data_IF_626625587511
#
_entry.id   IF_626625587511
#
_cell.length_a   1.000
_cell.length_b   1.000
_cell.length_c   1.000
_cell.angle_alpha   90.00
_cell.angle_beta   90.00
_cell.angle_gamma   90.00
#
_symmetry.space_group_name_H-M   'P 1'
#
loop_
_entity.id
_entity.type
_entity.pdbx_description
1 polymer ?
#
# COMPACT_ATOMS: atom_id res chain seq x y z
N UNK A 1 -58.53 12.98 -1.05
CA UNK A 1 -57.26 13.61 -1.01
C UNK A 1 -56.16 12.52 -0.73
N UNK A 2 -55.63 11.65 -0.62
CA UNK A 2 -54.80 11.26 0.45
C UNK A 2 -53.46 11.75 -0.02
N UNK A 3 -52.58 11.88 1.08
CA UNK A 3 -51.44 13.00 0.65
C UNK A 3 -50.19 11.02 0.74
N UNK A 4 -49.95 10.69 -0.05
CA UNK A 4 -48.70 10.12 -0.06
C UNK A 4 -47.88 10.48 0.60
N UNK A 5 -47.35 10.34 1.52
CA UNK A 5 -45.98 10.41 2.31
C UNK A 5 -45.04 9.47 1.03
N UNK A 6 -44.02 10.24 0.86
CA UNK A 6 -42.92 10.26 0.59
C UNK A 6 -41.75 9.30 1.29
N UNK A 7 -41.50 8.44 2.28
CA UNK A 7 -40.50 8.23 2.99
C UNK A 7 -39.31 8.21 2.11
N UNK A 8 -38.64 9.89 2.46
CA UNK A 8 -37.12 10.15 2.42
C UNK A 8 -36.45 8.91 3.00
N UNK A 9 -35.50 7.89 2.22
CA UNK A 9 -34.78 6.98 2.50
C UNK A 9 -33.80 7.99 3.62
N UNK A 10 -33.62 7.99 4.68
CA UNK A 10 -32.31 8.75 5.21
C UNK A 10 -31.39 8.17 4.68
N UNK A 11 -30.19 8.06 3.90
CA UNK A 11 -29.63 7.74 3.16
C UNK A 11 -27.69 7.37 4.32
N UNK A 12 -28.10 6.53 5.29
CA UNK A 12 -26.87 6.49 6.16
C UNK A 12 -25.72 5.95 5.92
N UNK A 13 -24.61 7.26 6.28
CA UNK A 13 -23.46 7.54 5.65
C UNK A 13 -22.82 5.87 6.44
N UNK A 14 -21.70 5.59 5.53
CA UNK A 14 -20.74 4.46 5.94
C UNK A 14 -19.72 4.89 5.80
N UNK A 15 -18.58 4.54 6.35
CA UNK A 15 -17.83 4.66 6.58
C UNK A 15 -16.21 3.49 7.03
N UNK A 16 -15.40 3.39 5.85
CA UNK A 16 -14.25 2.34 6.23
C UNK A 16 -13.33 3.40 6.04
N UNK A 17 -12.07 2.42 6.92
CA UNK A 17 -10.67 2.90 7.00
C UNK A 17 -9.71 2.49 5.56
N UNK A 18 -9.27 3.33 5.07
CA UNK A 18 -8.16 2.67 4.12
C UNK A 18 -6.31 2.57 4.49
N UNK A 19 -5.91 1.37 4.55
CA UNK A 19 -4.46 1.54 5.11
C UNK A 19 -3.84 1.80 3.57
N UNK A 20 -2.86 2.52 3.63
CA UNK A 20 -1.95 2.64 2.32
C UNK A 20 -0.68 2.07 2.60
N UNK A 21 -0.34 2.42 1.04
CA UNK A 21 1.37 1.61 1.19
C UNK A 21 2.01 1.81 2.03
N UNK A 22 2.10 2.83 2.68
CA UNK A 22 3.08 3.51 3.82
C UNK A 22 2.76 2.99 4.86
N UNK A 23 1.47 2.44 5.28
CA UNK A 23 0.92 1.85 6.41
C UNK A 23 0.35 3.31 6.65
N UNK A 24 0.33 4.47 6.11
CA UNK A 24 -0.41 5.90 6.65
C UNK A 24 -2.51 4.87 6.48
N UNK A 25 -3.39 5.83 6.62
CA UNK A 25 -4.68 5.17 7.31
C UNK A 25 -5.42 7.16 6.47
N UNK A 26 -6.41 6.57 5.30
CA UNK A 26 -7.19 7.36 5.11
C UNK A 26 -8.28 6.97 5.55
N UNK A 27 -9.62 7.43 5.80
CA UNK A 27 -11.14 7.44 6.00
C UNK A 27 -11.78 7.95 5.21
N UNK A 28 -12.36 7.08 4.21
CA UNK A 28 -13.48 7.03 3.32
C UNK A 28 -14.99 7.01 3.34
N UNK A 29 -15.63 8.04 3.61
CA UNK A 29 -16.97 8.08 3.55
C UNK A 29 -17.92 7.74 2.25
N UNK A 30 -18.89 6.70 2.42
CA UNK A 30 -19.73 6.17 0.87
C UNK A 30 -21.18 5.68 1.26
N UNK A 31 -21.98 5.95 0.61
CA UNK A 31 -23.29 5.50 0.72
C UNK A 31 -23.47 4.17 0.89
N UNK A 32 -24.52 3.15 1.80
CA UNK A 32 -24.83 1.64 2.07
C UNK A 32 -24.51 1.34 0.46
N UNK A 33 -25.02 1.42 -0.29
CA UNK A 33 -25.63 0.98 -1.69
C UNK A 33 -24.40 0.84 -3.01
N UNK A 34 -22.97 2.00 -2.22
CA UNK A 34 -21.93 2.42 -2.90
C UNK A 34 -21.14 1.13 -3.60
N UNK A 35 -21.04 1.42 -5.09
CA UNK A 35 -19.38 0.17 -5.34
C UNK A 35 -18.45 0.49 -5.16
N UNK A 36 -17.97 -0.82 -5.32
CA UNK A 36 -15.94 -0.74 -4.50
C UNK A 36 -15.13 0.67 -5.41
N UNK A 37 -15.70 0.87 -6.29
CA UNK A 37 -15.13 2.01 -7.29
C UNK A 37 -14.94 3.54 -6.68
N UNK A 38 -16.02 3.75 -5.38
CA UNK A 38 -15.69 4.75 -4.98
C UNK A 38 -14.70 5.05 -4.37
N UNK A 39 -14.62 4.18 -3.11
CA UNK A 39 -13.31 4.49 -2.35
C UNK A 39 -12.14 4.25 -2.69
N UNK A 40 -12.54 3.25 -4.15
CA UNK A 40 -11.29 3.11 -4.99
C UNK A 40 -10.51 4.28 -5.43
N UNK A 41 -11.40 5.32 -5.81
CA UNK A 41 -11.50 6.46 -6.65
C UNK A 41 -10.61 7.68 -5.62
N UNK A 42 -11.85 7.60 -4.65
CA UNK A 42 -10.87 8.31 -3.52
C UNK A 42 -9.45 8.38 -2.86
N UNK A 43 -9.36 6.51 -2.79
CA UNK A 43 -7.92 6.40 -2.58
C UNK A 43 -7.03 7.10 -3.34
N UNK A 44 -7.11 6.73 -4.52
CA UNK A 44 -6.15 6.83 -5.88
C UNK A 44 -6.29 8.61 -6.11
N UNK A 45 -7.40 9.75 -5.70
CA UNK A 45 -7.10 10.91 -5.44
C UNK A 45 -5.98 11.93 -3.97
N UNK A 46 -6.49 10.79 -3.22
CA UNK A 46 -5.86 11.14 -2.26
C UNK A 46 -4.02 10.85 -2.73
N UNK A 47 -3.81 10.02 -3.16
CA UNK A 47 -2.38 9.67 -3.42
C UNK A 47 -1.86 10.74 -5.24
N UNK A 48 -2.74 11.39 -5.29
CA UNK A 48 -2.77 11.53 -7.08
C UNK A 48 -2.21 10.58 -7.64
N UNK A 49 -2.58 9.79 -7.74
CA UNK A 49 -2.88 8.61 -9.27
C UNK A 49 -3.61 8.85 -10.21
N UNK A 50 -2.68 8.82 -11.60
CA UNK A 50 -3.61 8.69 -12.81
C UNK A 50 -3.44 7.95 -13.00
N UNK A 51 -2.51 6.69 -13.07
CA UNK A 51 -2.60 5.31 -13.76
C UNK A 51 -2.28 4.26 -12.59
N UNK A 52 -4.22 4.66 -12.73
CA UNK A 52 -4.98 3.32 -11.50
C UNK A 52 -4.62 1.94 -11.81
N UNK A 53 -4.42 1.19 -12.96
CA UNK A 53 -4.33 0.18 -13.22
C UNK A 53 -4.18 -0.84 -13.03
N UNK A 54 -2.70 -0.38 -12.31
CA UNK A 54 -1.79 -1.12 -11.08
C UNK A 54 -2.30 -1.49 -9.90
N UNK A 55 -2.84 -0.74 -9.74
CA UNK A 55 -3.56 -0.84 -7.95
C UNK A 55 -5.27 -1.30 -7.85
N UNK A 56 -5.46 -2.15 -6.35
CA UNK A 56 -6.44 -2.24 -5.98
C UNK A 56 -6.55 -2.34 -4.54
N UNK A 57 -8.23 -2.45 -3.85
CA UNK A 57 -8.48 -2.66 -2.93
C UNK A 57 -8.27 -3.93 -2.34
N UNK A 58 -7.84 -4.54 -1.36
CA UNK A 58 -8.22 -5.67 -0.70
C UNK A 58 -8.58 -5.36 0.71
N UNK A 59 -9.46 -6.49 0.91
CA UNK A 59 -10.21 -6.82 2.57
C UNK A 59 -9.92 -8.10 3.03
N UNK A 60 -9.72 -8.03 4.39
CA UNK A 60 -9.57 -9.41 5.27
C UNK A 60 -11.51 -9.66 5.83
N UNK A 61 -11.42 -11.16 5.26
CA UNK A 61 -13.02 -11.41 5.72
C UNK A 61 -12.69 -12.04 7.38
N UNK A 62 -13.70 -12.75 7.06
CA UNK A 62 -13.89 -13.21 9.02
C UNK A 62 -13.20 -14.51 9.28
N UNK A 63 -12.84 -15.18 8.12
CA UNK A 63 -11.63 -16.49 8.13
C UNK A 63 -10.48 -16.11 7.82
N UNK A 64 -10.21 -14.61 7.93
CA UNK A 64 -8.59 -13.97 7.56
C UNK A 64 -8.02 -14.43 6.25
N UNK A 65 -9.05 -15.00 5.18
CA UNK A 65 -8.67 -14.43 3.71
C UNK A 65 -8.75 -13.23 3.37
N UNK A 66 -7.75 -12.98 2.18
CA UNK A 66 -7.35 -11.87 1.68
C UNK A 66 -7.86 -11.90 0.28
N UNK A 67 -8.87 -11.09 -0.11
CA UNK A 67 -9.79 -10.93 -0.93
C UNK A 67 -9.38 -9.90 -1.68
N UNK A 68 -9.61 -9.56 -3.03
CA UNK A 68 -10.04 -8.34 -4.10
C UNK A 68 -10.72 -8.11 -3.97
N UNK A 69 -11.13 -6.27 -3.72
CA UNK A 69 -13.01 -5.79 -3.84
C UNK A 69 -12.71 -6.30 -5.47
N UNK A 70 -13.90 -6.42 -5.76
CA UNK A 70 -14.20 -6.12 -7.13
C UNK A 70 -15.21 -4.92 -7.01
N UNK A 71 -14.98 -3.87 -7.55
CA UNK A 71 -14.78 -2.24 -8.04
C UNK A 71 -15.89 -2.16 -8.82
N UNK A 72 -16.48 -3.48 -9.44
CA UNK A 72 -17.94 -2.83 -9.90
C UNK A 72 -19.55 -3.69 -9.14
N UNK A 73 -19.05 -4.15 -7.90
CA UNK A 73 -20.04 -4.55 -7.24
C UNK A 73 -19.88 -3.73 -5.36
N UNK A 74 -21.40 -3.85 -5.06
CA UNK A 74 -21.58 -3.06 -4.13
C UNK A 74 -20.08 -3.78 -3.01
N UNK A 75 -19.82 -2.63 -2.21
CA UNK A 75 -18.77 -2.13 -1.18
C UNK A 75 -19.10 -3.48 -0.01
N UNK A 76 -20.11 -3.08 0.87
CA UNK A 76 -20.80 -3.93 1.94
C UNK A 76 -21.06 -5.15 1.49
N UNK A 77 -21.77 -5.16 0.77
CA UNK A 77 -22.26 -7.17 0.16
C UNK A 77 -20.89 -7.92 -0.01
N UNK A 78 -19.85 -7.74 -0.12
CA UNK A 78 -18.79 -8.34 -0.76
C UNK A 78 -17.71 -8.76 0.86
N UNK A 79 -17.79 -7.79 1.65
CA UNK A 79 -17.17 -7.53 2.67
C UNK A 79 -17.50 -8.46 3.89
N UNK A 80 -18.80 -9.03 3.76
CA UNK A 80 -19.72 -9.55 4.54
C UNK A 80 -19.67 -9.35 5.98
N UNK A 81 -18.37 -8.34 6.39
CA UNK A 81 -18.27 -8.31 7.90
C UNK A 81 -18.97 -7.03 8.30
N UNK A 82 -19.08 -6.43 9.55
CA UNK A 82 -19.66 -5.43 10.20
C UNK A 82 -18.91 -4.41 10.22
N UNK A 83 -19.17 -3.05 10.61
CA UNK A 83 -18.15 -2.10 10.71
C UNK A 83 -16.93 -2.24 12.06
N UNK A 84 -16.19 -1.68 11.99
CA UNK A 84 -15.40 -0.81 11.30
C UNK A 84 -14.55 -1.69 10.04
N UNK A 85 -15.33 -1.28 8.89
CA UNK A 85 -14.81 -1.47 7.22
C UNK A 85 -13.17 -1.22 7.32
N UNK A 86 -12.65 -2.08 7.17
CA UNK A 86 -10.43 -2.00 6.80
C UNK A 86 -10.71 -2.68 5.47
N UNK A 87 -10.33 -1.34 4.71
CA UNK A 87 -9.34 -2.04 3.55
C UNK A 87 -8.22 -1.51 3.71
N UNK A 88 -7.25 -2.28 2.23
CA UNK A 88 -5.77 -1.70 1.85
C UNK A 88 -5.63 -1.84 0.57
N UNK A 89 -5.23 -0.65 0.34
CA UNK A 89 -4.42 0.04 -1.28
C UNK A 89 -3.38 -0.57 -1.65
N UNK A 90 -3.54 -2.12 -2.28
CA UNK A 90 -2.22 -2.66 -2.40
C UNK A 90 -1.77 -2.76 -4.34
N UNK A 91 -0.92 -2.96 -4.83
CA UNK A 91 -0.82 -3.20 -6.24
C UNK A 91 -1.40 -4.61 -6.59
N UNK A 92 -2.18 -4.70 -7.36
CA UNK A 92 -2.51 -6.15 -7.84
C UNK A 92 -1.99 -6.35 -8.96
N UNK A 93 -1.27 -5.56 -9.88
CA UNK A 93 -0.85 -5.87 -11.11
C UNK A 93 0.56 -4.98 -11.37
N UNK A 94 1.70 -5.87 -11.54
CA UNK A 94 3.11 -5.66 -11.31
C UNK A 94 3.11 -5.01 -12.94
N UNK A 95 3.66 -4.37 -13.26
CA UNK A 95 4.15 -4.29 -14.72
C UNK A 95 5.16 -4.76 -14.78
N UNK A 96 5.72 -5.61 -16.39
CA UNK A 96 6.24 -6.18 -16.96
C UNK A 96 7.56 -5.43 -16.91
N UNK A 97 7.32 -4.45 -17.03
CA UNK A 97 8.31 -3.35 -17.64
C UNK A 97 8.17 -2.04 -16.61
N UNK A 98 9.16 -1.75 -15.55
CA UNK A 98 8.69 -0.22 -15.05
C UNK A 98 8.99 1.13 -16.23
N UNK A 99 9.78 0.72 -16.95
CA UNK A 99 9.93 2.08 -18.30
C UNK A 99 8.76 2.37 -18.96
N UNK A 100 7.80 1.48 -18.40
CA UNK A 100 6.34 2.19 -18.92
C UNK A 100 5.47 2.58 -18.37
N UNK A 101 5.97 2.87 -17.31
CA UNK A 101 4.90 3.47 -16.08
C UNK A 101 5.51 5.00 -16.31
N UNK A 102 4.55 6.19 -16.36
CA UNK A 102 4.85 7.34 -17.17
C UNK A 102 5.12 8.62 -15.58
N UNK A 103 3.88 8.37 -14.83
CA UNK A 103 3.70 9.47 -14.02
C UNK A 103 5.15 8.56 -12.73
N UNK A 104 5.82 9.72 -12.31
CA UNK A 104 6.91 9.74 -10.70
C UNK A 104 6.13 8.72 -9.82
N UNK A 105 4.60 9.89 -9.40
CA UNK A 105 4.26 9.19 -8.29
C UNK A 105 3.42 7.66 -8.22
N UNK A 106 3.40 7.27 -9.40
CA UNK A 106 2.89 5.86 -9.78
C UNK A 106 4.33 5.00 -9.19
N UNK A 107 5.67 5.14 -10.23
CA UNK A 107 6.80 4.50 -9.32
C UNK A 107 6.93 4.68 -8.18
N UNK A 108 7.10 5.50 -7.60
CA UNK A 108 7.28 5.77 -6.31
C UNK A 108 6.49 4.61 -5.41
N UNK A 109 4.91 5.00 -5.49
CA UNK A 109 4.06 3.63 -4.83
C UNK A 109 4.51 2.58 -5.15
N UNK A 110 4.93 2.05 -6.12
CA UNK A 110 5.07 0.83 -6.50
C UNK A 110 6.64 0.34 -5.76
N UNK A 111 7.30 1.15 -5.66
CA UNK A 111 8.36 0.82 -4.98
C UNK A 111 8.34 0.93 -3.71
N UNK A 112 7.38 1.88 -2.91
CA UNK A 112 6.68 1.59 -1.83
C UNK A 112 6.08 0.39 -1.19
N UNK A 113 5.82 -0.14 -2.30
CA UNK A 113 4.90 -1.73 -2.20
C UNK A 113 6.13 -2.95 -2.21
N UNK A 114 7.42 -2.56 -2.92
CA UNK A 114 8.20 -3.60 -2.90
C UNK A 114 8.63 -3.59 -2.00
N UNK A 115 9.34 -2.42 -1.31
CA UNK A 115 9.80 -2.30 0.04
C UNK A 115 9.19 -2.86 1.16
N UNK A 116 7.87 -2.70 1.17
CA UNK A 116 6.65 -3.74 1.96
C UNK A 116 6.90 -4.96 1.70
N UNK A 117 6.90 -5.49 0.85
CA UNK A 117 7.05 -7.40 0.58
C UNK A 117 8.48 -7.53 0.59
N UNK A 118 8.60 -6.89 0.90
CA UNK A 118 10.44 -7.32 0.94
C UNK A 118 10.23 -7.79 2.86
N UNK A 119 10.27 -6.32 3.25
CA UNK A 119 9.77 -6.41 4.52
C UNK A 119 8.76 -7.34 5.43
N UNK A 120 8.19 -7.74 4.45
CA UNK A 120 7.55 -8.95 4.82
C UNK A 120 7.54 -10.22 4.58
N UNK A 121 8.91 -10.42 3.80
CA UNK A 121 9.16 -11.79 3.26
C UNK A 121 8.40 -12.07 2.39
N UNK A 122 7.51 -11.15 1.44
CA UNK A 122 6.75 -11.70 0.43
C UNK A 122 7.48 -11.87 -1.10
N UNK A 123 8.16 -10.88 -1.36
CA UNK A 123 9.52 -10.91 -2.26
C UNK A 123 10.59 -11.76 -1.69
N UNK A 124 10.80 -13.10 -2.73
CA UNK A 124 12.10 -13.79 -2.51
C UNK A 124 12.82 -13.23 -3.24
N UNK A 125 14.40 -13.21 -2.56
CA UNK A 125 15.33 -12.24 -3.70
C UNK A 125 16.73 -13.31 -3.08
N UNK A 126 17.52 -13.45 -3.92
CA UNK A 126 19.18 -13.61 -3.87
C UNK A 126 19.53 -12.71 -2.54
N UNK A 127 20.74 -13.07 -2.35
CA UNK A 127 21.34 -12.13 -1.05
C UNK A 127 21.41 -11.04 -1.51
N UNK A 128 22.32 -11.27 -2.90
CA UNK A 128 22.93 -9.73 -3.40
C UNK A 128 21.93 -9.02 -3.98
N UNK A 129 20.58 -9.60 -4.25
CA UNK A 129 19.83 -8.34 -4.53
C UNK A 129 18.55 -7.55 -3.65
N UNK A 130 18.97 -8.53 -2.85
CA UNK A 130 18.28 -7.87 -1.30
C UNK A 130 19.25 -6.79 -0.61
N UNK A 131 20.71 -7.14 -0.96
CA UNK A 131 21.53 -5.88 -0.25
C UNK A 131 21.45 -4.79 -1.16
N UNK A 132 20.84 -4.95 -2.19
CA UNK A 132 21.23 -3.76 -3.62
C UNK A 132 19.80 -3.05 -3.34
N UNK A 133 18.26 -3.88 -3.27
CA UNK A 133 17.57 -3.57 -2.86
C UNK A 133 17.39 -2.40 -2.12
N UNK A 134 17.82 -2.82 -0.45
CA UNK A 134 17.91 -2.55 0.76
C UNK A 134 18.70 -1.14 0.56
N UNK A 135 19.89 -0.98 -0.14
CA UNK A 135 20.47 -0.18 -0.14
C UNK A 135 19.76 1.12 -1.05
N UNK A 136 19.03 1.35 -2.03
CA UNK A 136 17.91 1.98 -2.46
C UNK A 136 16.86 2.18 -1.24
N UNK A 137 16.04 1.30 -1.03
CA UNK A 137 15.14 1.52 0.64
C UNK A 137 16.43 2.75 1.57
N UNK A 138 17.47 2.28 2.17
CA UNK A 138 18.12 3.12 2.56
C UNK A 138 18.30 4.96 2.45
N UNK A 139 18.93 4.86 1.15
CA UNK A 139 18.97 5.72 0.07
C UNK A 139 17.54 6.82 0.34
N UNK A 140 16.50 6.03 0.25
CA UNK A 140 15.08 6.81 0.41
C UNK A 140 14.78 7.36 1.64
N UNK A 141 15.06 6.40 2.79
CA UNK A 141 14.79 7.00 4.19
C UNK A 141 15.96 8.20 4.39
N UNK A 142 16.83 7.52 4.29
CA UNK A 142 18.16 8.24 4.98
C UNK A 142 18.46 9.10 4.08
N UNK A 143 18.51 9.43 2.90
CA UNK A 143 18.79 10.34 1.78
C UNK A 143 20.48 9.91 1.83
N UNK A 144 21.19 10.53 0.93
CA UNK A 144 22.72 10.01 0.99
C UNK A 144 23.60 9.79 2.04
N UNK A 145 24.57 8.89 1.83
CA UNK A 145 25.32 8.58 2.93
C UNK A 145 26.57 9.44 3.16
N UNK A 146 26.17 10.22 4.28
CA UNK A 146 27.56 11.00 5.57
C UNK A 146 28.04 10.14 6.04
N UNK A 147 29.05 9.94 6.30
CA UNK A 147 29.98 9.04 7.52
C UNK A 147 29.87 9.73 8.96
N UNK A 148 29.64 10.98 8.86
CA UNK A 148 29.71 11.95 10.10
C UNK A 148 28.19 10.94 11.29
N UNK A 149 26.78 10.85 10.19
CA UNK A 149 25.79 10.12 10.60
C UNK A 149 25.08 9.08 10.20
N UNK A 150 26.13 8.58 9.21
CA UNK A 150 25.86 7.15 9.05
C UNK A 150 27.43 5.79 10.01
N UNK A 151 27.38 6.09 11.27
CA UNK A 151 28.24 5.38 11.32
C UNK A 151 27.88 3.95 12.16
N UNK A 152 28.98 2.90 12.24
CA UNK A 152 28.99 1.51 12.06
C UNK A 152 27.56 1.20 13.00
N UNK A 153 26.77 -0.04 12.23
CA UNK A 153 25.73 -0.07 13.01
C UNK A 153 24.39 0.93 12.96
N UNK A 154 24.67 1.98 11.92
CA UNK A 154 22.90 2.44 11.40
C UNK A 154 21.90 2.04 10.94
N UNK A 155 22.32 1.07 10.50
CA UNK A 155 21.21 0.27 9.66
C UNK A 155 20.18 -1.09 10.93
N UNK A 156 21.07 -0.89 11.97
CA UNK A 156 20.11 -1.60 13.58
C UNK A 156 19.45 -0.87 13.79
N UNK A 157 18.84 0.37 13.45
CA UNK A 157 18.24 1.15 14.08
C UNK A 157 16.75 0.81 13.42
N UNK A 158 16.61 0.34 12.26
CA UNK A 158 15.45 0.08 11.23
C UNK A 158 15.07 -1.47 10.63
N UNK A 159 14.55 -1.37 9.81
CA UNK A 159 14.16 -3.20 9.55
C UNK A 159 13.86 -3.14 7.59
N UNK A 160 14.85 -3.45 6.92
CA UNK A 160 14.62 -3.48 5.61
C UNK A 160 13.93 -5.32 5.41
N UNK A 161 14.42 -6.46 6.23
CA UNK A 161 13.49 -7.16 6.03
C UNK A 161 13.37 -8.01 7.38
N UNK A 162 12.43 -9.08 7.18
CA UNK A 162 12.13 -9.80 8.66
C UNK A 162 13.34 -10.40 9.12
N UNK A 163 14.38 -11.01 8.95
CA UNK A 163 15.20 -11.77 8.84
C UNK A 163 16.40 -10.70 8.52
N UNK A 164 16.55 -10.06 8.79
CA UNK A 164 17.80 -8.76 9.29
C UNK A 164 19.47 -9.54 10.11
N UNK A 165 20.36 -9.34 9.17
CA UNK A 165 21.58 -9.77 10.41
C UNK A 165 22.38 -9.18 9.76
N UNK A 166 23.38 -9.06 10.42
CA UNK A 166 24.79 -8.17 10.37
C UNK A 166 25.24 -8.34 9.04
N UNK A 167 25.61 -9.74 8.58
CA UNK A 167 26.13 -9.69 6.79
C UNK A 167 25.60 -8.75 6.11
N UNK A 168 24.25 -8.95 6.24
CA UNK A 168 23.37 -8.61 5.13
C UNK A 168 23.37 -6.93 5.34
N UNK A 169 23.12 -6.53 6.58
CA UNK A 169 23.53 -4.83 7.29
C UNK A 169 24.78 -4.34 6.47
N UNK A 170 25.77 -5.29 7.01
CA UNK A 170 27.49 -4.40 6.10
C UNK A 170 27.14 -4.74 5.18
N UNK A 171 26.78 -5.19 3.83
CA UNK A 171 26.35 -5.68 2.45
C UNK A 171 25.40 -4.16 1.99
N UNK A 172 24.12 -3.66 2.74
CA UNK A 172 23.33 -2.65 2.46
C UNK A 172 23.95 -1.53 2.54
N UNK A 173 24.47 -0.98 3.86
CA UNK A 173 25.66 -0.20 3.87
C UNK A 173 26.59 0.16 2.99
N UNK A 174 27.18 -0.79 2.54
CA UNK A 174 28.27 -0.62 1.37
C UNK A 174 27.48 -0.30 0.09
N UNK A 175 26.68 -1.02 -0.48
CA UNK A 175 25.70 -0.47 -1.31
C UNK A 175 24.95 0.83 -1.48
N UNK A 176 24.74 1.32 -0.41
CA UNK A 176 24.09 2.77 -0.21
C UNK A 176 25.13 3.93 -0.15
N UNK A 177 26.71 3.35 0.63
CA UNK A 177 27.79 4.43 -0.37
C UNK A 177 27.89 4.79 -1.47
N UNK A 178 27.42 3.72 -2.80
CA UNK A 178 27.62 3.79 -3.73
C UNK A 178 26.22 4.52 -4.50
N UNK A 179 25.23 4.42 -3.78
CA UNK A 179 24.27 5.52 -4.34
C UNK A 179 24.48 7.04 -4.51
#
# INVERSE_FOLDING_TARGET
>A
MRRSGSKGIIETDCYCKIRLLDDSEITCEFKKDSKGQIVFDQSCKELDLLEKDYFGLRYVDTDKQRHWLDLNKNLIKQMKSKPPYTLFFRVKFYPQDPGKIVEEITRYHLFVQVKRDILHGRLLCSFNDLADLGGYIVQDELGDYDPEDHKEGYLSEFRVVPKQNEKLEAKIAENHKNL
#
